data_IF_672132054797
#
_entry.id   IF_672132054797
#
_cell.length_a   1.000
_cell.length_b   1.000
_cell.length_c   1.000
_cell.angle_alpha   90.00
_cell.angle_beta   90.00
_cell.angle_gamma   90.00
#
_symmetry.space_group_name_H-M   'P 1'
#
loop_
_entity.id
_entity.type
_entity.pdbx_description
1 polymer ?
#
# COMPACT_ATOMS: atom_id res chain seq x y z
N UNK A 1 25.35 36.64 -43.84
CA UNK A 1 25.27 35.81 -43.06
C UNK A 1 24.60 35.67 -41.86
N UNK A 2 23.77 35.31 -41.58
CA UNK A 2 22.48 35.01 -40.47
C UNK A 2 23.26 34.68 -39.61
N UNK A 3 23.90 35.56 -38.28
CA UNK A 3 24.13 34.69 -36.88
C UNK A 3 22.94 34.32 -36.41
N UNK A 4 22.66 32.90 -36.07
CA UNK A 4 21.56 32.17 -35.43
C UNK A 4 21.48 32.20 -33.77
N UNK A 5 21.11 33.49 -33.27
CA UNK A 5 21.45 33.67 -31.85
C UNK A 5 21.33 32.69 -30.85
N UNK A 6 22.75 32.44 -30.32
CA UNK A 6 23.07 31.63 -29.56
C UNK A 6 22.47 31.22 -28.02
N UNK A 7 20.97 31.51 -27.66
CA UNK A 7 20.39 31.54 -26.69
C UNK A 7 19.50 31.07 -26.74
N UNK A 8 18.94 30.43 -27.97
CA UNK A 8 17.83 29.26 -28.30
C UNK A 8 18.60 27.83 -27.99
N UNK A 9 19.65 27.25 -27.98
CA UNK A 9 20.32 25.92 -27.85
C UNK A 9 20.42 26.03 -26.89
N UNK A 10 20.40 26.86 -25.36
CA UNK A 10 20.60 26.76 -23.95
C UNK A 10 19.33 26.52 -23.55
N UNK A 11 18.08 27.02 -23.61
CA UNK A 11 16.74 26.96 -23.13
C UNK A 11 16.72 25.67 -23.49
N UNK A 12 16.80 24.70 -24.71
CA UNK A 12 16.01 23.47 -25.12
C UNK A 12 16.83 22.18 -24.31
N UNK A 13 18.04 22.66 -23.89
CA UNK A 13 19.08 21.24 -22.97
C UNK A 13 18.55 21.84 -21.22
N UNK A 14 17.73 22.77 -21.13
CA UNK A 14 17.42 23.08 -19.89
C UNK A 14 16.31 21.89 -19.40
N UNK A 15 14.92 21.98 -20.95
CA UNK A 15 13.77 21.85 -20.34
C UNK A 15 14.10 20.10 -20.77
N UNK A 16 14.88 19.77 -21.10
CA UNK A 16 15.52 18.02 -21.81
C UNK A 16 15.54 17.57 -19.83
N UNK A 17 16.39 18.04 -19.46
CA UNK A 17 16.52 17.92 -17.95
C UNK A 17 16.02 18.15 -17.11
N UNK A 18 15.12 19.05 -16.92
CA UNK A 18 13.42 19.06 -16.11
C UNK A 18 12.58 17.88 -16.11
N UNK A 19 12.53 17.43 -17.51
CA UNK A 19 11.62 16.34 -17.78
C UNK A 19 12.56 15.19 -17.67
N UNK A 20 13.64 14.76 -17.88
CA UNK A 20 14.31 13.68 -17.19
C UNK A 20 14.41 13.75 -15.89
N UNK A 21 14.64 14.62 -14.96
CA UNK A 21 14.21 14.67 -13.13
C UNK A 21 12.95 14.65 -12.90
N UNK A 22 12.27 14.94 -13.90
CA UNK A 22 10.55 14.58 -13.24
C UNK A 22 10.47 13.17 -13.91
N UNK A 23 10.91 12.92 -14.55
CA UNK A 23 10.73 11.06 -14.81
C UNK A 23 11.08 10.27 -13.78
N UNK A 24 12.84 10.87 -13.64
CA UNK A 24 13.60 10.31 -11.81
C UNK A 24 12.68 10.34 -10.44
N UNK A 25 11.94 11.52 -10.48
CA UNK A 25 11.03 11.52 -9.37
C UNK A 25 9.85 10.91 -9.40
N UNK A 26 9.27 10.75 -10.30
CA UNK A 26 8.26 9.81 -10.38
C UNK A 26 8.02 8.18 -10.71
N UNK A 27 9.51 7.90 -11.13
CA UNK A 27 10.22 6.47 -10.64
C UNK A 27 10.51 6.45 -9.34
N UNK A 28 10.07 6.78 -8.05
CA UNK A 28 10.39 6.72 -6.73
C UNK A 28 9.29 5.77 -6.65
N UNK A 29 9.80 4.55 -7.09
CA UNK A 29 9.65 3.00 -6.35
C UNK A 29 9.79 3.49 -4.84
N UNK A 30 9.02 4.16 -4.07
CA UNK A 30 9.30 4.29 -2.66
C UNK A 30 8.87 3.11 -2.25
N UNK A 31 9.76 2.31 -1.21
CA UNK A 31 9.62 1.11 -1.27
C UNK A 31 9.08 0.06 -0.86
N UNK A 32 7.88 0.03 -1.71
CA UNK A 32 6.67 -0.81 -1.11
C UNK A 32 6.92 -2.73 -1.49
N UNK A 33 7.78 -2.79 -1.34
CA UNK A 33 8.36 -3.99 -1.01
C UNK A 33 9.06 -4.09 0.51
N UNK A 34 9.56 -2.73 0.49
CA UNK A 34 10.49 -2.70 2.26
C UNK A 34 8.95 -2.64 3.14
N UNK A 35 7.87 -1.76 2.78
CA UNK A 35 7.14 -1.37 3.21
C UNK A 35 6.15 -3.38 3.53
N UNK A 36 5.83 -3.89 2.58
CA UNK A 36 5.39 -5.59 2.91
C UNK A 36 6.63 -6.20 3.66
N UNK A 37 8.18 -5.96 3.18
CA UNK A 37 8.31 -6.70 4.15
C UNK A 37 8.59 -6.53 5.98
N UNK A 38 8.19 -5.22 6.21
CA UNK A 38 7.97 -4.62 7.56
C UNK A 38 7.24 -5.24 7.69
N UNK A 39 5.35 -5.19 6.69
CA UNK A 39 4.27 -5.18 7.76
C UNK A 39 4.41 -6.82 7.73
N UNK A 40 5.28 -7.79 7.16
CA UNK A 40 5.74 -9.65 7.48
C UNK A 40 6.40 -9.43 8.86
N UNK A 41 6.99 -8.86 9.28
CA UNK A 41 7.83 -8.53 10.32
C UNK A 41 7.06 -8.18 11.63
N UNK A 42 6.00 -7.48 11.30
CA UNK A 42 5.17 -6.59 12.23
C UNK A 42 4.67 -7.34 13.33
N UNK A 43 5.19 -6.81 14.25
CA UNK A 43 4.13 -7.55 16.07
C UNK A 43 3.05 -6.66 16.18
N UNK A 44 1.68 -7.22 15.91
CA UNK A 44 0.65 -6.36 15.86
C UNK A 44 0.46 -6.08 17.16
N UNK A 45 -0.39 -4.64 17.62
CA UNK A 45 -0.96 -4.16 18.20
C UNK A 45 -2.35 -4.56 18.31
N UNK A 46 -3.10 -4.07 16.96
CA UNK A 46 -4.65 -4.18 16.58
C UNK A 46 -4.43 -4.11 15.23
N UNK A 47 -5.75 -4.45 14.93
CA UNK A 47 -6.39 -5.09 13.42
C UNK A 47 -7.62 -4.16 13.59
N UNK A 48 -7.82 -3.19 12.27
CA UNK A 48 -8.79 -2.34 12.54
C UNK A 48 -9.46 -2.73 10.82
N UNK A 49 -10.77 -2.98 10.74
CA UNK A 49 -11.69 -2.65 9.49
C UNK A 49 -12.67 -1.26 9.36
N UNK A 50 -12.39 -0.87 8.26
CA UNK A 50 -12.64 0.20 7.81
C UNK A 50 -13.67 0.61 6.61
N UNK A 51 -14.33 1.59 6.27
CA UNK A 51 -15.19 1.39 5.29
C UNK A 51 -13.82 2.43 3.95
N UNK A 52 -13.06 3.09 4.61
CA UNK A 52 -12.14 4.33 3.90
C UNK A 52 -11.08 4.62 4.91
N UNK A 53 -10.02 4.85 3.58
CA UNK A 53 -8.76 5.65 4.77
C UNK A 53 -8.85 6.08 5.43
N UNK A 54 -9.25 7.51 5.52
CA UNK A 54 -10.25 8.52 6.58
C UNK A 54 -11.25 8.01 7.56
N UNK A 55 -11.95 7.20 7.52
CA UNK A 55 -12.83 6.67 8.05
C UNK A 55 -12.62 6.31 9.27
N UNK A 56 -13.45 5.40 10.19
CA UNK A 56 -13.33 5.30 11.33
C UNK A 56 -13.56 3.51 11.06
N UNK A 57 -12.61 3.32 12.20
CA UNK A 57 -13.15 1.83 12.62
C UNK A 57 -14.17 1.33 12.83
N UNK A 58 -14.89 0.55 11.59
CA UNK A 58 -16.22 -0.49 11.75
C UNK A 58 -15.89 -1.39 13.24
N UNK A 59 -15.08 -2.25 12.95
CA UNK A 59 -14.84 -3.56 13.57
C UNK A 59 -13.63 -3.01 13.80
N UNK A 60 -12.78 -3.53 15.16
CA UNK A 60 -11.49 -4.15 15.34
C UNK A 60 -11.41 -4.83 16.15
N UNK A 61 -9.58 -5.47 16.21
CA UNK A 61 -9.31 -6.51 17.35
C UNK A 61 -7.86 -5.89 18.11
N UNK A 62 -7.97 -6.39 19.47
CA UNK A 62 -6.63 -6.20 19.95
C UNK A 62 -6.05 -8.07 20.60
N UNK A 63 -7.44 -9.27 19.97
CA UNK A 63 -6.94 -10.32 20.98
C UNK A 63 -6.11 -10.95 20.30
N UNK A 64 -4.75 -11.65 21.33
CA UNK A 64 -3.85 -11.72 20.89
C UNK A 64 -3.78 -12.83 20.11
N UNK A 65 -4.57 -13.73 20.44
CA UNK A 65 -4.86 -15.27 19.16
C UNK A 65 -5.27 -14.87 18.11
N UNK A 66 -5.73 -14.00 17.88
CA UNK A 66 -6.47 -13.22 16.08
C UNK A 66 -5.03 -12.68 15.58
N UNK A 67 -4.69 -11.58 16.57
CA UNK A 67 -3.34 -11.08 16.19
C UNK A 67 -2.35 -11.99 15.15
N UNK A 68 -1.59 -13.07 16.28
CA UNK A 68 -0.92 -14.22 15.90
C UNK A 68 -1.44 -14.74 14.55
N UNK A 69 -2.51 -15.21 14.77
CA UNK A 69 -3.05 -15.94 13.16
C UNK A 69 -3.02 -15.04 12.18
N UNK A 70 -2.70 -13.51 12.53
CA UNK A 70 -3.15 -12.93 11.35
C UNK A 70 -1.43 -12.64 11.05
N UNK A 71 -0.63 -12.28 11.63
CA UNK A 71 0.93 -12.29 11.71
C UNK A 71 1.31 -13.47 10.80
N UNK A 72 1.31 -14.43 11.02
CA UNK A 72 1.37 -15.71 10.56
C UNK A 72 0.89 -15.48 9.33
N UNK A 73 -0.46 -15.33 8.75
CA UNK A 73 -0.83 -14.93 8.08
C UNK A 73 0.02 -14.41 6.13
N UNK A 74 0.65 -13.26 7.32
CA UNK A 74 0.88 -11.78 6.86
C UNK A 74 2.34 -12.39 6.68
N UNK A 75 3.47 -13.06 7.27
CA UNK A 75 4.72 -13.67 7.09
C UNK A 75 4.34 -14.28 5.89
N UNK A 76 3.56 -15.15 5.38
CA UNK A 76 3.62 -16.27 4.63
C UNK A 76 2.59 -15.64 2.67
N UNK A 77 2.46 -14.61 3.00
CA UNK A 77 2.33 -13.70 1.66
C UNK A 77 3.13 -13.61 0.68
N UNK A 78 3.00 -14.69 -0.01
CA UNK A 78 3.90 -14.60 -1.01
C UNK A 78 4.11 -13.45 -2.11
N UNK A 79 4.60 -12.19 -2.65
CA UNK A 79 4.47 -11.44 -3.76
C UNK A 79 3.77 -11.55 -4.82
N UNK A 80 2.54 -11.72 -5.12
CA UNK A 80 1.73 -12.11 -6.29
C UNK A 80 1.41 -10.97 -7.52
N UNK A 81 1.98 -11.32 -8.89
CA UNK A 81 1.43 -11.14 -10.36
C UNK A 81 0.17 -10.06 -10.25
N UNK A 82 0.66 -9.41 -11.79
CA UNK A 82 -0.24 -8.45 -11.80
C UNK A 82 -2.02 -9.17 -11.66
N UNK A 83 -2.35 -8.26 -10.39
CA UNK A 83 -4.15 -9.32 -10.51
C UNK A 83 -4.87 -8.26 -11.04
N UNK A 84 -5.45 -8.75 -12.30
CA UNK A 84 -6.59 -7.85 -12.87
C UNK A 84 -7.48 -8.31 -11.79
N UNK A 85 -8.68 -7.39 -11.24
CA UNK A 85 -10.12 -8.18 -11.03
C UNK A 85 -10.97 -7.71 -12.36
N UNK A 86 -11.37 -9.10 -12.30
CA UNK A 86 -12.78 -9.42 -13.13
C UNK A 86 -14.21 -9.14 -12.65
N UNK A 87 -13.99 -9.49 -11.53
CA UNK A 87 -15.16 -9.36 -10.84
C UNK A 87 -15.49 -8.23 -9.77
N UNK A 88 -16.79 -7.29 -10.34
CA UNK A 88 -16.96 -6.31 -9.05
C UNK A 88 -16.89 -6.40 -7.65
N UNK A 89 -15.74 -5.62 -7.22
CA UNK A 89 -15.63 -5.83 -5.89
C UNK A 89 -15.83 -4.40 -4.94
N UNK A 90 -16.33 -4.59 -3.78
CA UNK A 90 -16.20 -3.79 -2.83
C UNK A 90 -15.32 -3.45 -2.24
N UNK A 91 -14.56 -2.18 -2.33
CA UNK A 91 -12.94 -2.14 -1.47
C UNK A 91 -13.62 -1.39 0.06
N UNK A 92 -12.96 -2.31 0.83
CA UNK A 92 -12.78 -1.65 2.27
C UNK A 92 -11.40 -1.34 2.34
N UNK A 93 -10.72 -0.96 3.69
CA UNK A 93 -9.60 -0.73 4.06
C UNK A 93 -9.44 -1.25 5.71
N UNK A 94 -8.17 -2.02 5.67
CA UNK A 94 -8.10 -3.13 6.88
C UNK A 94 -6.43 -1.95 7.09
N UNK A 95 -6.88 -1.81 8.53
CA UNK A 95 -5.38 -1.08 9.28
C UNK A 95 -4.37 -2.15 10.24
N UNK A 96 -3.37 -2.48 9.33
CA UNK A 96 -2.57 -3.58 10.39
C UNK A 96 -1.60 -2.33 11.27
N UNK A 97 -1.92 -2.11 13.07
CA UNK A 97 -1.81 -1.47 13.83
C UNK A 97 -0.49 -2.07 14.79
N UNK A 98 0.47 -1.81 14.36
CA UNK A 98 1.65 -1.61 15.97
C UNK A 98 2.65 -0.85 16.07
N UNK A 99 3.20 -0.88 16.98
CA UNK A 99 4.01 0.56 18.03
C UNK A 99 4.32 1.70 17.16
N UNK A 100 5.05 1.27 16.01
CA UNK A 100 5.88 2.65 15.28
C UNK A 100 4.62 2.87 13.85
N UNK A 101 4.10 1.75 13.49
CA UNK A 101 3.80 2.01 12.41
C UNK A 101 2.25 1.73 11.86
N UNK A 102 1.15 2.27 11.11
CA UNK A 102 -0.03 1.71 10.57
C UNK A 102 0.35 1.56 9.13
N UNK A 103 0.01 0.53 9.19
CA UNK A 103 -0.42 -0.04 7.65
C UNK A 103 -1.74 -0.38 6.83
N UNK A 104 -2.18 0.83 6.17
CA UNK A 104 -3.67 1.22 5.96
C UNK A 104 -3.40 0.92 4.58
N UNK A 105 -4.24 -0.25 4.33
CA UNK A 105 -4.36 -1.12 2.67
C UNK A 105 -6.02 -1.30 2.27
N UNK A 106 -5.99 -0.97 1.36
CA UNK A 106 -7.33 -1.05 0.47
C UNK A 106 -7.31 -2.71 0.93
N UNK A 107 -8.80 -3.65 0.88
CA UNK A 107 -9.25 -5.00 0.89
C UNK A 107 -10.44 -5.24 0.49
N UNK A 108 -10.13 -6.40 -0.16
CA UNK A 108 -11.55 -6.64 -0.78
C UNK A 108 -11.90 -7.77 -0.64
N UNK A 109 -13.11 -8.33 -0.21
CA UNK A 109 -13.34 -10.05 -0.03
C UNK A 109 -14.25 -10.18 -1.74
N UNK A 110 -13.11 -11.58 -2.25
CA UNK A 110 -13.37 -12.25 -3.42
C UNK A 110 -14.92 -13.17 -3.04
N UNK A 111 -15.50 -13.29 -4.40
CA UNK A 111 -16.61 -14.59 -4.38
C UNK A 111 -15.86 -15.96 -3.98
N UNK A 112 -14.53 -16.15 -3.94
CA UNK A 112 -14.08 -17.02 -3.46
C UNK A 112 -13.59 -17.49 -2.01
N UNK A 113 -13.81 -16.38 -1.03
CA UNK A 113 -13.71 -16.08 0.33
C UNK A 113 -12.49 -15.46 0.46
N UNK A 114 -11.23 -15.56 -0.60
CA UNK A 114 -9.77 -14.98 -0.46
C UNK A 114 -10.10 -13.51 0.21
N UNK A 115 -9.44 -12.98 0.55
CA UNK A 115 -9.27 -11.42 0.55
C UNK A 115 -7.80 -11.22 -0.57
N UNK A 116 -8.29 -9.94 -1.12
CA UNK A 116 -7.35 -8.99 -2.01
C UNK A 116 -6.91 -7.72 -1.66
N UNK A 117 -5.69 -7.61 -1.03
CA UNK A 117 -5.35 -6.27 -0.76
C UNK A 117 -4.81 -5.43 -1.78
N UNK A 118 -4.40 -4.29 -1.68
CA UNK A 118 -3.83 -2.84 -2.65
C UNK A 118 -4.56 -2.47 -3.92
N UNK A 119 -5.39 -1.97 -3.71
CA UNK A 119 -5.76 -0.55 -4.27
C UNK A 119 -5.25 0.23 -3.86
N UNK A 120 -5.49 0.52 -2.54
CA UNK A 120 -4.39 1.94 -1.94
C UNK A 120 -3.71 1.23 -0.88
N UNK A 121 -2.56 1.96 -0.41
CA UNK A 121 -2.07 1.50 0.51
C UNK A 121 -1.33 2.91 1.43
N UNK A 122 -1.29 3.52 2.28
CA UNK A 122 -1.03 4.24 2.91
C UNK A 122 0.28 3.79 4.51
N UNK A 123 1.58 3.91 4.29
CA UNK A 123 2.29 3.66 5.80
C UNK A 123 2.44 4.68 6.60
N UNK A 124 1.90 4.73 7.47
CA UNK A 124 1.84 6.15 8.70
C UNK A 124 2.98 5.54 9.72
N UNK A 125 3.86 6.76 9.82
CA UNK A 125 5.12 6.91 11.55
C UNK A 125 3.92 7.12 12.70
N UNK A 126 3.84 6.36 13.70
CA UNK A 126 2.89 6.94 14.41
C UNK A 126 3.46 7.82 15.16
N UNK A 127 4.98 8.07 15.52
CA UNK A 127 6.06 8.85 16.05
C UNK A 127 5.98 10.82 15.78
N UNK A 128 6.07 10.46 14.16
CA UNK A 128 6.17 11.45 13.84
C UNK A 128 4.97 12.10 12.73
N UNK A 129 4.15 11.20 13.05
CA UNK A 129 2.07 11.20 11.81
C UNK A 129 2.66 11.12 10.76
N UNK A 130 3.85 11.18 10.07
CA UNK A 130 4.04 11.16 8.37
C UNK A 130 3.26 10.16 7.80
N UNK A 131 2.53 10.61 6.84
CA UNK A 131 2.05 9.33 5.93
C UNK A 131 2.23 9.09 4.87
N UNK A 132 3.17 8.16 4.54
CA UNK A 132 3.59 8.21 2.56
C UNK A 132 2.24 7.13 2.02
N UNK A 133 2.24 7.75 0.55
CA UNK A 133 1.40 6.84 -0.16
C UNK A 133 2.72 5.82 -1.12
N UNK A 134 1.79 4.91 -0.94
CA UNK A 134 3.05 3.66 -1.27
C UNK A 134 2.23 3.35 -3.20
N UNK A 135 1.19 3.76 -3.23
CA UNK A 135 0.49 3.40 -4.95
C UNK A 135 -0.20 2.25 -4.78
N UNK A 136 -1.31 1.94 -5.87
CA UNK A 136 -1.96 1.40 -5.97
C UNK A 136 -1.84 0.22 -6.86
N UNK A 137 -2.70 -0.66 -7.39
CA UNK A 137 -2.76 -1.95 -8.60
C UNK A 137 -2.00 -2.95 -8.59
N UNK A 138 -1.78 -3.16 -7.42
CA UNK A 138 -0.75 -4.66 -7.11
C UNK A 138 -1.30 -5.52 -6.37
N UNK A 139 -2.76 -6.14 -6.15
CA UNK A 139 -3.19 -7.08 -5.08
C UNK A 139 -2.50 -8.39 -4.59
N UNK A 140 -2.46 -8.19 -3.41
CA UNK A 140 -2.21 -9.65 -2.61
C UNK A 140 -3.14 -10.21 -2.21
N UNK A 141 -3.11 -11.61 -2.89
CA UNK A 141 -4.82 -12.34 -2.02
C UNK A 141 -3.96 -13.07 -1.15
N UNK A 142 -4.27 -13.66 -0.32
CA UNK A 142 -4.67 -14.28 1.09
C UNK A 142 -5.92 -15.22 1.04
N UNK A 143 -5.56 -16.53 1.49
CA UNK A 143 -7.19 -17.13 1.47
C UNK A 143 -7.13 -17.67 3.09
N UNK A 144 -5.67 -16.91 3.79
CA UNK A 144 -5.79 -17.12 5.38
C UNK A 144 -6.63 -16.16 5.75
N UNK A 145 -6.59 -14.80 5.33
CA UNK A 145 -7.40 -13.62 5.74
C UNK A 145 -8.45 -13.52 5.72
N UNK A 146 -8.77 -14.03 5.02
CA UNK A 146 -10.50 -14.65 4.66
C UNK A 146 -11.41 -14.71 6.04
N UNK A 147 -10.66 -15.68 6.74
CA UNK A 147 -11.88 -16.48 7.70
C UNK A 147 -11.00 -15.49 8.69
N UNK A 148 -10.01 -14.67 9.11
CA UNK A 148 -9.99 -13.84 10.47
C UNK A 148 -10.54 -13.03 10.56
N UNK A 149 -10.71 -12.05 8.93
CA UNK A 149 -11.77 -10.58 8.90
C UNK A 149 -12.93 -11.02 9.56
N UNK A 150 -13.53 -11.98 9.54
CA UNK A 150 -14.87 -12.61 9.90
C UNK A 150 -15.08 -12.70 11.41
N UNK A 151 -13.57 -12.74 11.96
CA UNK A 151 -13.91 -13.32 13.20
C UNK A 151 -13.75 -11.54 14.32
N UNK A 152 -12.87 -10.53 13.63
CA UNK A 152 -12.83 -9.42 14.07
C UNK A 152 -14.70 -8.66 13.72
#
# INVERSE_FOLDING_TARGET
MSEVKSNALKIAGALCLSVLIGYQTLSNSFDKKSAISDLKAMNLEEVALKESISGRSIRSTRDEAILNEIEICLSEVTKIPNYRFGEDVNWEVVSFIGDKKVHNISYAKLSSGKIALGVEYILTNTETGESTNLGGGRGISSECLGGLFNKI
#
